data_IF_961300988214
#
_entry.id   IF_961300988214
#
_cell.length_a   1.000
_cell.length_b   1.000
_cell.length_c   1.000
_cell.angle_alpha   90.00
_cell.angle_beta   90.00
_cell.angle_gamma   90.00
#
_symmetry.space_group_name_H-M   'P 1'
#
loop_
_entity.id
_entity.type
_entity.pdbx_description
1 polymer ?
#
# COMPACT_ATOMS: atom_id res chain seq x y z
N UNK A 1 9.51 -43.57 46.30
CA UNK A 1 10.60 -42.68 45.22
C UNK A 1 9.87 -43.20 43.83
N UNK A 2 9.28 -42.10 43.33
CA UNK A 2 9.17 -41.87 41.81
C UNK A 2 10.39 -42.37 40.98
N UNK A 3 10.29 -43.44 40.11
CA UNK A 3 11.56 -43.45 39.57
C UNK A 3 11.62 -42.39 38.45
N UNK A 4 12.99 -41.97 37.91
CA UNK A 4 13.05 -41.00 36.87
C UNK A 4 13.07 -42.14 35.38
N UNK A 5 11.72 -43.20 35.08
CA UNK A 5 11.43 -43.60 34.41
C UNK A 5 9.82 -43.57 34.21
N UNK A 6 9.15 -43.33 35.88
CA UNK A 6 7.69 -42.97 36.03
C UNK A 6 7.43 -41.40 35.39
N UNK A 7 8.39 -40.71 36.04
CA UNK A 7 8.37 -39.58 35.49
C UNK A 7 8.35 -39.14 33.64
N UNK A 8 9.25 -40.08 33.14
CA UNK A 8 9.49 -39.54 31.88
C UNK A 8 8.07 -40.63 30.75
N UNK A 9 8.22 -41.93 31.69
CA UNK A 9 6.43 -42.32 31.39
C UNK A 9 5.42 -41.65 30.99
N UNK A 10 5.39 -40.48 32.49
CA UNK A 10 4.18 -39.79 32.02
C UNK A 10 4.88 -38.24 31.18
N UNK A 11 5.84 -37.78 31.26
CA UNK A 11 5.85 -37.07 30.23
C UNK A 11 5.21 -37.94 28.30
N UNK A 12 5.93 -38.96 28.77
CA UNK A 12 5.27 -39.92 27.00
C UNK A 12 3.63 -39.63 26.93
N UNK A 13 3.34 -39.96 28.10
CA UNK A 13 1.36 -39.89 28.03
C UNK A 13 1.00 -38.68 27.90
N UNK A 14 1.66 -37.43 28.58
CA UNK A 14 0.63 -36.29 28.41
C UNK A 14 0.56 -36.27 27.14
N UNK A 15 -0.58 -35.11 26.67
CA UNK A 15 -1.04 -34.45 25.32
C UNK A 15 0.30 -33.72 25.84
N UNK A 16 0.90 -32.94 24.37
CA UNK A 16 1.72 -31.79 24.39
C UNK A 16 0.64 -30.82 24.20
N UNK A 17 1.07 -29.78 25.08
CA UNK A 17 0.43 -28.79 24.92
C UNK A 17 1.13 -28.35 23.89
N UNK A 18 0.15 -27.74 22.73
CA UNK A 18 1.39 -27.32 21.55
C UNK A 18 1.81 -26.21 21.94
N UNK A 19 3.25 -25.84 22.15
CA UNK A 19 3.96 -24.67 22.69
C UNK A 19 3.54 -23.82 20.89
N UNK A 20 2.78 -23.04 20.96
CA UNK A 20 2.84 -22.08 19.82
C UNK A 20 3.47 -20.96 19.57
N UNK A 21 4.78 -21.19 19.62
CA UNK A 21 5.90 -19.90 19.59
C UNK A 21 5.54 -19.21 17.42
N UNK A 22 4.71 -17.46 18.10
CA UNK A 22 4.31 -16.39 17.25
C UNK A 22 5.94 -15.66 17.20
N UNK A 23 6.22 -16.10 15.96
CA UNK A 23 7.70 -15.25 15.48
C UNK A 23 6.65 -14.19 14.73
N UNK A 24 6.12 -12.72 15.71
CA UNK A 24 5.82 -12.11 14.31
C UNK A 24 6.86 -11.26 13.48
N UNK A 25 6.47 -12.04 12.07
CA UNK A 25 6.87 -11.01 11.00
C UNK A 25 6.95 -9.43 11.27
N UNK A 26 8.31 -8.68 11.14
CA UNK A 26 8.51 -7.31 11.38
C UNK A 26 8.18 -6.48 10.13
N UNK A 27 7.22 -5.78 9.95
CA UNK A 27 6.81 -4.79 8.49
C UNK A 27 7.64 -3.87 9.08
N UNK A 28 8.52 -3.46 8.44
CA UNK A 28 9.57 -2.31 8.10
C UNK A 28 8.46 -1.46 6.98
N UNK A 29 8.95 -0.23 7.12
CA UNK A 29 8.48 0.90 5.89
C UNK A 29 9.48 1.58 5.98
N UNK A 30 10.21 1.80 4.69
CA UNK A 30 11.17 3.28 4.59
C UNK A 30 10.68 4.06 3.42
N UNK A 31 10.09 5.43 3.42
CA UNK A 31 9.96 6.48 2.53
C UNK A 31 10.94 7.80 2.41
N UNK A 32 10.99 8.01 1.30
CA UNK A 32 11.69 9.10 1.18
C UNK A 32 10.88 9.75 0.11
N UNK A 33 10.73 10.93 0.14
CA UNK A 33 10.46 11.95 -0.78
C UNK A 33 11.08 12.98 -0.81
N UNK A 34 10.77 14.00 -2.28
CA UNK A 34 10.90 15.09 -2.68
C UNK A 34 9.90 15.95 -3.32
N UNK A 35 9.91 17.36 -2.73
CA UNK A 35 8.74 18.37 -4.10
C UNK A 35 9.08 19.45 -3.98
N UNK A 36 9.24 19.96 -5.25
CA UNK A 36 9.45 21.01 -5.86
C UNK A 36 8.04 21.97 -6.48
N UNK A 37 8.43 22.92 -5.73
CA UNK A 37 7.49 24.40 -6.68
C UNK A 37 7.54 25.41 -7.18
N UNK A 38 7.19 25.86 -8.54
CA UNK A 38 7.68 26.68 -8.92
C UNK A 38 6.33 27.43 -9.57
N UNK A 39 6.59 28.89 -9.09
CA UNK A 39 5.54 29.59 -9.56
C UNK A 39 6.03 30.47 -10.85
N UNK A 40 5.37 30.56 -11.67
CA UNK A 40 5.66 31.56 -12.90
C UNK A 40 4.65 32.96 -12.99
N UNK A 41 5.14 33.93 -12.83
CA UNK A 41 4.62 35.19 -13.26
C UNK A 41 3.10 35.18 -12.36
N UNK A 42 3.51 34.45 -11.05
CA UNK A 42 1.81 34.17 -10.10
C UNK A 42 0.88 33.70 -10.81
N UNK A 43 0.94 33.53 -12.24
CA UNK A 43 0.41 32.91 -13.02
C UNK A 43 -0.44 31.21 -12.92
N UNK A 44 0.89 31.07 -13.39
CA UNK A 44 1.30 29.63 -13.17
C UNK A 44 2.34 28.85 -12.57
N UNK A 45 1.22 27.66 -11.59
CA UNK A 45 1.76 26.93 -10.54
C UNK A 45 2.52 25.84 -11.30
N UNK A 46 3.49 24.99 -10.78
CA UNK A 46 3.83 23.71 -11.13
C UNK A 46 4.22 23.54 -9.61
N UNK A 47 3.81 21.73 -9.72
CA UNK A 47 4.22 20.90 -8.64
C UNK A 47 5.11 19.44 -9.31
N UNK A 48 5.63 19.42 -8.98
CA UNK A 48 6.58 18.35 -8.50
C UNK A 48 6.92 17.25 -7.71
N UNK A 49 6.62 16.05 -7.16
CA UNK A 49 6.81 15.21 -6.00
C UNK A 49 6.94 13.64 -6.81
N UNK A 50 8.10 13.30 -6.12
CA UNK A 50 8.51 12.05 -5.87
C UNK A 50 8.61 11.69 -4.79
N UNK A 51 7.89 10.30 -4.54
CA UNK A 51 8.13 9.31 -3.79
C UNK A 51 8.74 8.16 -3.73
N UNK A 52 9.89 7.29 -3.24
CA UNK A 52 10.07 5.99 -3.16
C UNK A 52 9.54 5.35 -1.92
N UNK A 53 9.22 4.31 -1.76
CA UNK A 53 8.76 3.89 -0.95
C UNK A 53 9.17 2.53 -0.60
N UNK A 54 10.01 1.88 0.52
CA UNK A 54 10.69 0.68 1.00
C UNK A 54 10.00 -0.39 1.71
N UNK A 55 9.52 -1.58 1.06
CA UNK A 55 8.43 -2.47 2.39
C UNK A 55 9.03 -3.81 2.17
N UNK A 56 9.45 -4.29 3.59
CA UNK A 56 10.12 -5.59 3.97
C UNK A 56 9.07 -6.77 3.23
N UNK A 57 7.42 -6.59 3.27
CA UNK A 57 6.92 -7.41 2.80
C UNK A 57 7.14 -7.74 1.05
N UNK A 58 8.01 -7.51 0.68
CA UNK A 58 8.13 -7.81 -0.82
C UNK A 58 9.20 -7.82 -0.98
N UNK A 59 10.14 -9.25 -1.55
CA UNK A 59 11.31 -9.77 -2.21
C UNK A 59 12.23 -8.75 -2.22
N UNK A 60 13.32 -9.33 -2.10
CA UNK A 60 14.49 -8.13 -2.42
C UNK A 60 14.84 -7.24 -3.58
N UNK A 61 14.23 -8.02 -4.47
CA UNK A 61 14.17 -7.25 -6.25
C UNK A 61 12.75 -6.58 -6.18
N UNK A 62 12.04 -6.24 -5.42
CA UNK A 62 10.97 -5.66 -5.41
C UNK A 62 10.30 -4.90 -4.29
N UNK A 63 10.84 -4.50 -3.33
CA UNK A 63 10.97 -4.09 -2.14
C UNK A 63 10.69 -2.35 -2.16
N UNK A 64 11.23 -1.78 -3.42
CA UNK A 64 10.74 -0.51 -3.87
C UNK A 64 9.71 0.15 -4.39
N UNK A 65 9.24 0.82 -4.36
CA UNK A 65 8.25 1.66 -5.05
C UNK A 65 8.47 2.79 -5.29
N UNK A 66 8.19 3.32 -6.11
CA UNK A 66 8.59 4.98 -7.10
C UNK A 66 7.41 5.45 -7.14
N UNK A 67 6.57 6.59 -7.06
CA UNK A 67 5.63 7.14 -7.22
C UNK A 67 5.84 8.73 -7.28
N UNK A 68 5.88 9.00 -8.77
CA UNK A 68 5.63 10.38 -9.42
C UNK A 68 4.65 11.00 -8.99
N UNK A 69 4.31 12.42 -9.02
CA UNK A 69 3.25 13.35 -8.87
C UNK A 69 3.43 14.48 -9.47
N UNK A 70 2.92 15.20 -10.84
CA UNK A 70 2.67 15.88 -11.01
C UNK A 70 1.34 16.83 -10.98
N UNK A 71 1.31 18.30 -11.09
CA UNK A 71 0.54 19.11 -10.48
C UNK A 71 0.65 20.03 -11.38
N UNK A 72 0.00 21.49 -12.25
CA UNK A 72 -0.32 22.41 -12.90
C UNK A 72 -1.47 23.00 -12.49
N UNK A 73 -1.17 24.24 -12.11
CA UNK A 73 -2.39 25.37 -11.55
C UNK A 73 -2.54 26.68 -12.29
N UNK A 74 -3.36 27.09 -13.72
CA UNK A 74 -3.31 27.93 -14.31
C UNK A 74 -4.49 29.24 -13.96
N UNK A 75 -4.21 30.31 -13.19
CA UNK A 75 -4.73 31.30 -12.89
C UNK A 75 -4.72 32.63 -14.15
N UNK A 76 -5.98 31.76 -14.83
CA UNK A 76 -7.02 32.12 -15.79
C UNK A 76 -7.10 33.61 -15.73
N UNK A 77 -7.92 34.34 -14.64
CA UNK A 77 -8.02 35.31 -14.25
C UNK A 77 -7.41 36.32 -14.37
N UNK A 78 -5.89 36.12 -14.18
CA UNK A 78 -4.91 37.06 -14.16
C UNK A 78 -4.40 37.83 -15.62
N UNK A 79 -5.12 36.74 -16.47
CA UNK A 79 -4.95 37.01 -17.85
C UNK A 79 -5.23 38.49 -18.93
N UNK A 80 -4.52 39.12 -19.45
CA UNK A 80 -4.92 39.98 -20.26
C UNK A 80 -5.97 40.35 -20.80
N UNK A 81 -6.14 38.93 -21.47
CA UNK A 81 -7.83 38.39 -22.22
C UNK A 81 -9.16 38.21 -21.22
N UNK A 82 -8.68 38.09 -19.78
CA UNK A 82 -9.98 38.03 -19.26
C UNK A 82 -9.96 39.58 -18.40
N UNK A 83 -9.32 40.66 -19.07
CA UNK A 83 -9.61 42.14 -18.36
C UNK A 83 -11.22 42.62 -18.74
N UNK A 84 -12.05 41.89 -19.58
CA UNK A 84 -13.02 42.15 -20.03
C UNK A 84 -14.22 41.69 -19.54
N UNK A 85 -13.75 40.65 -18.54
CA UNK A 85 -14.56 39.76 -17.87
C UNK A 85 -14.45 40.39 -15.90
N UNK A 86 -13.73 41.16 -15.83
CA UNK A 86 -13.44 41.25 -14.44
C UNK A 86 -14.75 42.06 -13.43
N UNK A 87 -15.79 42.11 -13.64
CA UNK A 87 -17.23 42.97 -13.61
C UNK A 87 -17.96 41.94 -13.26
N UNK A 88 -17.82 41.05 -13.50
CA UNK A 88 -18.46 39.76 -12.96
C UNK A 88 -18.08 38.47 -12.82
N UNK A 89 -16.85 38.31 -13.59
CA UNK A 89 -15.95 37.13 -12.90
C UNK A 89 -14.87 37.52 -12.17
N UNK A 90 -14.77 36.50 -11.05
CA UNK A 90 -13.40 37.33 -9.81
C UNK A 90 -12.38 36.58 -9.62
N UNK A 91 -12.85 35.17 -9.93
CA UNK A 91 -11.58 34.40 -10.07
C UNK A 91 -12.30 32.78 -11.27
N UNK A 92 -10.96 32.66 -12.06
CA UNK A 92 -11.10 31.38 -12.77
C UNK A 92 -9.46 30.85 -12.80
N UNK A 93 -9.55 30.02 -12.41
CA UNK A 93 -8.32 28.92 -12.02
C UNK A 93 -8.51 27.57 -12.61
N UNK A 94 -7.82 26.98 -13.68
CA UNK A 94 -7.91 25.74 -14.41
C UNK A 94 -6.58 24.74 -13.61
N UNK A 95 -7.03 23.76 -13.35
CA UNK A 95 -6.12 22.50 -12.29
C UNK A 95 -6.15 21.37 -13.38
N UNK A 96 -4.99 20.48 -13.43
CA UNK A 96 -4.80 19.65 -13.73
C UNK A 96 -3.82 18.96 -13.26
N UNK A 97 -3.88 17.77 -12.72
CA UNK A 97 -3.00 16.84 -11.85
C UNK A 97 -2.90 15.47 -12.44
N UNK A 98 -1.94 14.75 -12.19
CA UNK A 98 -1.34 13.17 -12.26
C UNK A 98 -0.46 13.06 -11.24
N UNK A 99 -1.14 11.77 -10.83
CA UNK A 99 -0.29 11.22 -9.75
C UNK A 99 -0.23 9.62 -9.69
N UNK A 100 0.65 8.55 -9.11
CA UNK A 100 1.03 7.50 -9.34
C UNK A 100 0.79 7.10 -6.96
N UNK A 101 0.25 5.85 -6.34
CA UNK A 101 -0.19 5.62 -5.39
C UNK A 101 0.73 4.20 -5.20
N UNK A 102 1.36 4.12 -4.28
CA UNK A 102 1.77 2.32 -3.73
C UNK A 102 0.75 1.84 -2.88
N UNK A 103 0.42 0.93 -3.07
CA UNK A 103 -0.47 0.15 -1.98
C UNK A 103 0.20 -1.57 -1.89
N UNK A 104 0.29 -1.55 -0.45
CA UNK A 104 1.73 -2.70 0.08
C UNK A 104 0.74 -3.42 0.99
N UNK A 105 -0.87 -3.29 0.82
CA UNK A 105 -1.58 -4.20 1.76
C UNK A 105 -2.07 -5.64 1.24
N UNK A 106 -0.37 -6.34 1.73
CA UNK A 106 -0.57 -7.90 1.88
C UNK A 106 -0.65 -8.42 2.26
N UNK A 107 -1.16 -9.33 3.08
CA UNK A 107 -0.56 -10.67 4.16
C UNK A 107 0.74 -11.08 3.97
N UNK A 108 1.02 -10.58 5.40
CA UNK A 108 1.99 -10.84 6.06
C UNK A 108 2.56 -12.16 5.79
N UNK A 109 3.94 -12.40 4.79
CA UNK A 109 4.61 -13.70 4.74
C UNK A 109 4.39 -14.21 3.16
N UNK A 110 3.07 -13.43 2.15
CA UNK A 110 3.31 -13.73 1.24
C UNK A 110 4.11 -14.30 0.15
N UNK A 111 5.23 -13.80 0.07
CA UNK A 111 6.52 -14.34 -0.39
C UNK A 111 7.07 -15.37 0.19
N UNK A 112 6.48 -15.58 1.07
CA UNK A 112 7.17 -17.37 1.74
C UNK A 112 6.63 -18.16 1.38
N UNK A 113 7.02 -19.56 0.87
CA UNK A 113 6.12 -20.60 1.17
C UNK A 113 6.00 -20.87 2.65
N UNK A 114 4.44 -21.20 3.17
CA UNK A 114 4.51 -21.40 4.37
C UNK A 114 3.85 -23.56 4.59
N UNK A 115 4.40 -23.85 5.37
CA UNK A 115 3.65 -25.59 5.82
C UNK A 115 3.16 -25.34 7.20
N UNK A 116 2.29 -26.14 7.47
CA UNK A 116 1.29 -26.13 8.33
C UNK A 116 1.10 -27.52 8.79
N UNK A 117 1.77 -28.06 9.78
CA UNK A 117 1.11 -29.15 10.60
C UNK A 117 -0.11 -30.08 10.18
N UNK A 118 -0.36 -31.09 9.32
CA UNK A 118 -1.72 -31.74 9.51
C UNK A 118 -2.20 -31.91 10.50
N UNK A 119 -3.58 -31.78 11.04
CA UNK A 119 -4.19 -32.07 12.66
C UNK A 119 -4.03 -33.73 12.82
N UNK A 120 -3.80 -34.06 13.81
CA UNK A 120 -4.19 -35.41 14.25
C UNK A 120 -5.65 -35.63 13.69
N UNK A 121 -5.38 -36.74 12.93
CA UNK A 121 -7.03 -36.96 12.39
C UNK A 121 -7.38 -37.60 10.93
N UNK A 122 -6.50 -36.69 10.36
CA UNK A 122 -7.37 -36.77 8.65
C UNK A 122 -6.64 -37.48 7.58
N UNK A 123 -4.96 -37.30 8.03
CA UNK A 123 -3.75 -37.86 7.06
C UNK A 123 -2.27 -37.91 7.84
N UNK A 124 -2.83 -39.00 8.95
CA UNK A 124 -0.96 -39.28 9.51
C UNK A 124 -0.54 -40.52 8.86
N UNK A 125 0.50 -40.43 8.28
CA UNK A 125 1.09 -41.85 8.03
C UNK A 125 1.48 -42.33 9.62
N UNK A 126 1.24 -43.43 9.39
CA UNK A 126 1.29 -44.45 10.73
C UNK A 126 2.65 -45.17 9.92
N UNK A 127 3.88 -45.11 10.69
CA UNK A 127 4.99 -45.92 10.86
C UNK A 127 5.22 -47.17 12.14
N UNK A 128 4.10 -47.95 12.06
CA UNK A 128 4.00 -48.97 12.96
C UNK A 128 3.26 -47.95 13.72
N UNK A 129 4.21 -48.01 15.09
CA UNK A 129 3.83 -47.36 16.80
C UNK A 129 3.76 -45.98 16.49
N UNK A 130 4.86 -45.49 15.26
CA UNK A 130 4.90 -44.11 15.28
C UNK A 130 3.64 -43.64 14.40
N UNK A 131 3.28 -42.41 14.96
CA UNK A 131 2.80 -41.10 13.77
C UNK A 131 3.70 -40.33 13.36
N UNK A 132 3.86 -40.46 12.06
CA UNK A 132 4.46 -39.44 11.46
C UNK A 132 3.88 -38.01 11.05
N UNK A 133 4.42 -36.52 11.94
CA UNK A 133 3.54 -35.37 11.03
C UNK A 133 3.99 -34.91 9.68
N UNK A 134 2.81 -35.03 9.31
CA UNK A 134 2.56 -34.56 7.88
C UNK A 134 2.47 -33.18 7.45
N UNK A 135 3.90 -32.57 7.19
CA UNK A 135 3.43 -31.14 6.91
C UNK A 135 2.94 -30.79 5.38
N UNK A 136 1.47 -30.27 5.65
CA UNK A 136 0.91 -29.20 4.31
C UNK A 136 1.28 -28.61 3.62
N UNK A 137 0.82 -27.42 2.82
CA UNK A 137 0.90 -26.54 2.10
C UNK A 137 0.37 -25.67 3.44
N UNK A 138 0.77 -24.32 3.45
CA UNK A 138 -0.21 -23.53 4.05
C UNK A 138 -1.36 -22.62 3.05
N UNK A 139 -2.02 -22.59 3.55
CA UNK A 139 -3.08 -21.88 3.22
C UNK A 139 -2.96 -20.41 2.14
N UNK A 140 -1.79 -19.92 2.07
CA UNK A 140 -1.27 -18.85 0.96
C UNK A 140 -0.11 -19.57 0.45
N UNK A 141 -0.58 -18.94 -1.03
CA UNK A 141 0.71 -20.12 -2.08
C UNK A 141 1.83 -18.71 -1.69
N UNK A 142 2.65 -18.77 -1.56
CA UNK A 142 3.79 -18.26 -2.10
C UNK A 142 3.74 -17.52 -3.06
N UNK A 143 4.23 -16.10 -4.17
CA UNK A 143 4.67 -15.44 -4.63
C UNK A 143 5.64 -14.48 -4.17
N UNK A 144 6.77 -15.02 -4.92
CA UNK A 144 7.91 -14.24 -4.56
C UNK A 144 8.05 -12.47 -6.09
N UNK A 145 7.20 -12.75 -6.76
CA UNK A 145 6.62 -12.01 -7.71
C UNK A 145 5.75 -9.95 -7.61
N UNK A 146 5.62 -10.62 -6.09
CA UNK A 146 4.99 -9.76 -5.81
C UNK A 146 5.31 -8.54 -5.10
N UNK A 147 4.69 -7.43 -6.44
CA UNK A 147 5.30 -6.60 -6.49
C UNK A 147 4.06 -5.16 -5.52
N UNK A 148 4.44 -3.88 -5.47
CA UNK A 148 3.46 -2.53 -5.20
C UNK A 148 2.68 -3.08 -6.25
N UNK A 149 1.35 -2.82 -5.62
CA UNK A 149 0.12 -2.62 -6.61
C UNK A 149 -0.05 -0.63 -6.51
N UNK A 150 -0.20 -0.18 -7.96
CA UNK A 150 -0.02 1.33 -8.03
C UNK A 150 -0.81 1.88 -8.58
N UNK A 151 -1.92 2.54 -8.11
CA UNK A 151 -2.85 3.63 -8.70
C UNK A 151 -2.30 4.79 -9.02
N UNK A 152 -2.82 4.84 -10.34
CA UNK A 152 -2.77 6.16 -11.55
C UNK A 152 -4.14 7.00 -11.61
N UNK A 153 -4.18 8.02 -10.97
CA UNK A 153 -4.89 8.83 -10.41
C UNK A 153 -4.47 9.89 -11.41
N UNK A 154 -5.43 10.74 -12.03
CA UNK A 154 -5.68 11.84 -12.79
C UNK A 154 -6.94 12.75 -12.25
N UNK A 155 -6.82 14.44 -13.00
CA UNK A 155 -7.70 15.12 -12.52
C UNK A 155 -7.80 16.44 -13.04
N UNK A 156 -8.66 16.82 -13.51
CA UNK A 156 -8.94 18.13 -14.03
C UNK A 156 -9.92 18.81 -13.31
N UNK A 157 -9.64 19.84 -12.81
CA UNK A 157 -10.36 20.95 -12.08
C UNK A 157 -10.53 22.73 -13.01
N UNK A 158 -11.49 22.79 -12.34
CA UNK A 158 -11.54 24.62 -12.92
C UNK A 158 -12.29 24.93 -11.41
N UNK A 159 -11.75 26.08 -10.99
CA UNK A 159 -11.97 26.78 -9.73
C UNK A 159 -12.70 28.51 -9.97
N UNK A 160 -13.97 28.88 -9.78
CA UNK A 160 -14.37 29.74 -10.67
C UNK A 160 -15.39 30.44 -9.15
N UNK A 161 -15.30 31.95 -9.92
CA UNK A 161 -16.13 32.56 -9.14
C UNK A 161 -16.68 33.56 -9.45
N UNK A 162 -17.95 34.46 -9.03
CA UNK A 162 -18.54 35.59 -9.34
C UNK A 162 -19.03 36.61 -8.94
N UNK A 163 -19.22 37.59 -9.21
CA UNK A 163 -19.84 38.87 -8.33
C UNK A 163 -19.09 39.14 -7.37
N UNK A 164 -17.99 38.99 -7.10
CA UNK A 164 -16.71 39.54 -6.13
C UNK A 164 -16.95 38.38 -4.95
N UNK A 165 -16.76 37.47 -5.37
CA UNK A 165 -16.60 35.38 -4.65
C UNK A 165 -18.39 35.46 -4.00
N UNK A 166 -19.52 36.16 -4.59
CA UNK A 166 -20.63 35.67 -3.74
C UNK A 166 -20.96 34.46 -4.21
N UNK A 167 -20.86 34.27 -5.55
CA UNK A 167 -20.88 32.59 -6.07
C UNK A 167 -19.22 31.90 -6.62
N UNK A 168 -19.44 30.97 -5.77
CA UNK A 168 -17.69 30.69 -6.02
C UNK A 168 -18.05 28.77 -5.89
N UNK A 169 -17.22 28.11 -6.70
CA UNK A 169 -17.55 27.01 -6.91
C UNK A 169 -16.26 25.80 -7.55
N UNK A 170 -16.53 24.68 -7.44
CA UNK A 170 -15.25 23.73 -8.28
C UNK A 170 -15.67 23.24 -8.73
N UNK A 171 -15.65 22.67 -10.11
CA UNK A 171 -15.98 21.24 -10.36
C UNK A 171 -14.63 20.33 -10.91
N UNK A 172 -14.38 18.98 -10.35
CA UNK A 172 -14.08 18.46 -10.49
C UNK A 172 -13.81 17.32 -11.31
N UNK A 173 -12.88 16.58 -12.35
CA UNK A 173 -13.04 15.25 -13.27
C UNK A 173 -11.80 14.81 -12.70
N UNK A 174 -12.02 13.20 -12.21
CA UNK A 174 -11.01 12.93 -11.54
C UNK A 174 -11.46 11.38 -12.45
N UNK A 175 -10.41 10.72 -12.87
CA UNK A 175 -10.46 8.91 -13.13
C UNK A 175 -8.99 8.49 -13.08
N UNK A 176 -9.35 7.05 -11.48
CA UNK A 176 -8.44 6.23 -11.34
C UNK A 176 -8.22 5.19 -11.75
N UNK A 177 -7.04 4.38 -12.42
CA UNK A 177 -6.89 3.34 -12.46
C UNK A 177 -5.71 2.34 -11.94
N UNK A 178 -5.93 1.46 -11.27
CA UNK A 178 -4.92 0.72 -10.48
C UNK A 178 -4.54 -0.79 -11.22
N UNK A 179 -2.94 -1.19 -11.52
CA UNK A 179 -1.97 -2.22 -11.91
C UNK A 179 -1.82 -3.37 -10.63
#
# INVERSE_FOLDING_TARGET
>A
ETTVNEILAALGNGTSLPTTTYIGIKDNLLSFFGRVNYTLNDKYLFTATMRADGSSKFASGNRWGYFPSAAFAWRMFDEPFMEGTKDWLSNLKFRLSYGTAGNNRIPDGSMYTTFSVAGTGDKSIYFGDQTATVLKHGDILSNPELKWETTISRNLGFDFGFWNNRLSGSLDFYWNTTQ
#
